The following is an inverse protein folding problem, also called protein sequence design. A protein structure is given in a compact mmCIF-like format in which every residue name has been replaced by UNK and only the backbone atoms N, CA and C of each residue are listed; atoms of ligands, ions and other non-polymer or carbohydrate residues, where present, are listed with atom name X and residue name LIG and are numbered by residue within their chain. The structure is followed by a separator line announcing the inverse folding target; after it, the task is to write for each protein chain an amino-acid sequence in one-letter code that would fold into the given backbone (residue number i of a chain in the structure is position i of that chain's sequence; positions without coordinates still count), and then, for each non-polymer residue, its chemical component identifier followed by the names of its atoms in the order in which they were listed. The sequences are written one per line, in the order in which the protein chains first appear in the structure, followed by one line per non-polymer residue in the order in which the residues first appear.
data_IF_582630468826
#
_entry.id   IF_582630468826
#
_cell.length_a   1.000
_cell.length_b   1.000
_cell.length_c   1.000
_cell.angle_alpha   90.00
_cell.angle_beta   90.00
_cell.angle_gamma   90.00
#
_symmetry.space_group_name_H-M   'P 1'
#
loop_
_entity.id
_entity.type
_entity.pdbx_description
1 polymer ?
#
# COMPACT_ATOMS: atom_id res chain seq x y z
N UNK A 1 2.09 10.77 -10.24
CA UNK A 1 1.17 9.71 -10.08
C UNK A 1 1.85 8.58 -9.99
N UNK A 2 1.92 7.64 -8.91
CA UNK A 2 2.65 6.38 -8.76
C UNK A 2 2.17 5.15 -9.88
N UNK A 3 3.21 4.46 -10.04
CA UNK A 3 3.34 3.60 -11.48
C UNK A 3 2.86 2.29 -10.28
N UNK A 4 1.50 1.54 -11.27
CA UNK A 4 1.09 0.58 -10.62
C UNK A 4 -0.01 0.89 -9.44
N UNK A 5 -0.42 1.99 -9.28
CA UNK A 5 -1.30 2.49 -7.99
C UNK A 5 -2.32 3.21 -9.09
N UNK A 6 -3.76 2.85 -8.60
CA UNK A 6 -5.02 3.53 -9.16
C UNK A 6 -4.60 4.94 -9.04
N UNK A 7 -5.20 5.80 -9.72
CA UNK A 7 -5.73 7.01 -9.34
C UNK A 7 -6.32 7.92 -8.03
N UNK A 8 -7.58 7.00 -7.64
CA UNK A 8 -7.97 7.28 -6.22
C UNK A 8 -6.96 6.68 -4.32
N UNK A 9 -6.17 6.06 -5.64
CA UNK A 9 -4.97 5.58 -4.01
C UNK A 9 -3.69 6.63 -4.08
N UNK A 10 -3.29 6.96 -5.45
CA UNK A 10 -2.51 7.99 -5.46
C UNK A 10 -2.63 9.11 -4.75
N UNK A 11 -4.43 9.98 -5.14
CA UNK A 11 -5.01 10.63 -4.50
C UNK A 11 -4.57 10.31 -2.31
N UNK A 12 -5.29 9.51 -2.59
CA UNK A 12 -5.24 9.30 -0.94
C UNK A 12 -3.77 9.05 -0.14
N UNK A 13 -2.92 8.55 -0.98
CA UNK A 13 -1.58 8.68 -0.79
C UNK A 13 -0.99 10.00 -0.20
N UNK A 14 -1.32 10.35 -1.53
CA UNK A 14 -1.12 12.42 -1.26
C UNK A 14 -1.24 12.80 -0.12
N UNK A 15 -2.51 12.66 0.74
CA UNK A 15 -3.10 12.90 1.51
C UNK A 15 -2.60 12.84 2.49
N UNK A 16 -1.62 11.89 2.98
CA UNK A 16 -0.76 11.37 4.24
C UNK A 16 0.69 11.65 3.70
N UNK A 17 0.76 12.34 2.80
CA UNK A 17 2.18 12.66 2.24
C UNK A 17 3.21 11.79 1.46
N UNK A 18 2.34 10.78 0.93
CA UNK A 18 3.03 10.10 -0.10
C UNK A 18 3.23 10.24 -1.24
N UNK A 19 3.64 11.13 -2.30
CA UNK A 19 3.56 11.51 -3.48
C UNK A 19 4.65 11.36 -4.69
N UNK A 20 5.41 10.05 -4.22
CA UNK A 20 6.57 9.83 -5.30
C UNK A 20 6.73 7.77 -4.52
N UNK A 21 7.32 7.17 -5.80
CA UNK A 21 7.61 5.97 -5.37
C UNK A 21 9.14 6.07 -4.38
N UNK A 22 9.55 6.66 -4.22
CA UNK A 22 10.75 7.17 -3.94
C UNK A 22 10.55 7.38 -1.82
N UNK A 23 9.01 7.75 -1.93
CA UNK A 23 8.77 8.52 -0.43
C UNK A 23 7.86 6.91 -0.28
N UNK A 24 7.54 6.39 -1.16
CA UNK A 24 6.67 4.75 -0.77
C UNK A 24 7.94 3.64 -0.61
N UNK A 25 8.80 3.87 -0.91
CA UNK A 25 9.81 2.87 -0.56
C UNK A 25 10.53 3.55 0.66
N UNK A 26 10.68 4.32 0.59
CA UNK A 26 11.32 4.45 2.23
C UNK A 26 9.98 4.55 3.33
N UNK A 27 9.20 4.41 3.48
CA UNK A 27 7.64 4.48 4.39
C UNK A 27 7.54 2.99 4.18
N UNK A 28 7.28 2.41 2.87
CA UNK A 28 7.09 0.98 2.90
C UNK A 28 5.84 0.05 3.06
N UNK A 29 4.90 -0.56 2.22
CA UNK A 29 4.03 -0.99 1.92
C UNK A 29 2.87 -0.96 3.24
N UNK A 30 3.82 -1.12 4.29
CA UNK A 30 2.82 -1.78 5.51
C UNK A 30 2.44 -0.49 6.65
N UNK A 31 3.69 0.65 6.31
CA UNK A 31 3.44 1.48 7.30
C UNK A 31 2.44 2.69 6.34
N UNK A 32 2.35 2.79 4.96
CA UNK A 32 1.81 3.38 4.15
C UNK A 32 0.18 2.97 4.19
N UNK A 33 -0.25 1.67 4.55
CA UNK A 33 -1.21 0.80 4.52
C UNK A 33 -1.79 1.77 5.82
N UNK A 34 -1.14 1.76 6.94
CA UNK A 34 -1.66 1.81 8.22
C UNK A 34 -2.02 3.53 8.15
N UNK A 35 -1.20 4.72 7.50
CA UNK A 35 -1.55 5.60 7.26
C UNK A 35 -3.24 5.74 6.56
N UNK A 36 -3.18 5.03 5.62
CA UNK A 36 -3.84 5.40 4.72
C UNK A 36 -5.63 4.87 5.84
N UNK A 37 -5.31 3.87 6.02
CA UNK A 37 -6.14 3.38 7.05
C UNK A 37 -6.78 3.93 8.28
N UNK A 38 -5.64 4.90 8.70
CA UNK A 38 -6.29 5.72 9.67
C UNK A 38 -6.79 6.98 9.32
N UNK A 39 -6.48 7.59 7.95
CA UNK A 39 -7.14 8.75 7.93
C UNK A 39 -8.38 8.55 6.50
N UNK A 40 -8.43 7.42 5.72
CA UNK A 40 -9.88 6.69 5.43
C UNK A 40 -10.37 5.17 5.98
N UNK A 41 -10.69 5.23 7.22
CA UNK A 41 -10.60 3.50 7.64
C UNK A 41 -12.62 2.77 7.28
N UNK A 42 -12.98 3.48 6.26
CA UNK A 42 -14.12 2.90 5.73
C UNK A 42 -13.76 2.51 4.10
N UNK A 43 -12.55 3.05 3.86
CA UNK A 43 -12.41 3.24 2.28
C UNK A 43 -11.37 2.26 1.74
N UNK A 44 -10.46 1.67 2.64
CA UNK A 44 -9.32 1.37 2.66
C UNK A 44 -9.35 -0.09 3.23
N UNK A 45 -9.14 -1.60 2.02
CA UNK A 45 -8.86 -2.69 2.45
C UNK A 45 -7.72 -3.13 2.45
N UNK A 46 -8.08 -4.51 2.54
CA UNK A 46 -6.19 -5.18 3.12
C UNK A 46 -5.81 -5.21 1.03
N UNK A 47 -6.87 -5.17 0.00
CA UNK A 47 -6.44 -4.96 -1.04
C UNK A 47 -5.51 -3.63 -1.40
N UNK A 48 -5.92 -2.60 -0.75
CA UNK A 48 -4.40 -1.19 -1.14
C UNK A 48 -3.26 -1.95 -0.23
N UNK A 49 -2.98 -2.78 0.97
CA UNK A 49 -2.01 -3.12 1.16
C UNK A 49 -1.15 -4.10 0.33
N UNK A 50 -2.19 -5.30 -0.41
CA UNK A 50 -1.32 -6.05 -1.49
C UNK A 50 -1.11 -4.82 -2.81
N UNK A 51 -1.95 -3.80 -3.12
CA UNK A 51 -1.17 -3.33 -4.17
C UNK A 51 -0.24 -1.91 -4.00
N UNK A 52 -0.40 -1.40 -3.04
CA UNK A 52 1.25 -1.05 -2.40
C UNK A 52 2.38 -1.86 -2.25
N UNK A 53 2.30 -2.82 -1.97
CA UNK A 53 3.49 -4.11 -1.82
C UNK A 53 4.10 -4.26 -3.69
N UNK A 54 2.83 -4.67 -4.33
CA UNK A 54 3.22 -4.91 -5.74
C UNK A 54 3.59 -3.86 -6.67
N UNK A 55 3.08 -2.82 -6.13
CA UNK A 55 4.04 -1.50 -6.72
C UNK A 55 5.39 -1.16 -6.32
N UNK A 56 5.51 -1.64 -5.18
CA UNK A 56 6.69 -1.53 -5.03
C UNK A 56 8.13 -2.77 -5.84
N UNK A 57 6.83 -3.85 -5.92
CA UNK A 57 7.70 -4.65 -6.90
C UNK A 57 7.72 -4.59 -7.99
N UNK A 58 6.82 -3.51 -8.60
CA UNK A 58 6.57 -3.28 -10.08
C UNK A 58 5.64 -4.31 -10.76
N UNK A 59 4.94 -4.90 -10.04
CA UNK A 59 3.94 -6.29 -10.75
C UNK A 59 2.62 -5.50 -10.21
N UNK A 60 1.55 -6.48 -10.80
CA UNK A 60 -0.19 -6.48 -10.14
C UNK A 60 -0.17 -7.48 -9.20
N UNK A 61 -0.90 -6.57 -8.30
CA UNK A 61 -0.93 -7.07 -6.54
C UNK A 61 -1.66 -8.57 -7.16
N UNK A 62 -2.57 -9.18 -7.89
CA UNK A 62 -2.29 -10.80 -7.98
C UNK A 62 -1.18 -11.39 -8.92
N UNK A 63 -0.33 -11.10 -9.20
CA UNK A 63 0.69 -11.44 -9.16
C UNK A 63 1.84 -11.50 -7.86
N UNK A 64 1.64 -11.48 -6.64
CA UNK A 64 2.74 -11.12 -5.71
C UNK A 64 2.82 -12.82 -5.33
N UNK A 65 4.02 -13.08 -4.92
CA UNK A 65 4.64 -14.13 -4.43
C UNK A 65 3.86 -15.11 -3.46
N UNK A 66 3.95 -15.98 -3.38
CA UNK A 66 2.90 -17.42 -2.87
C UNK A 66 3.58 -16.57 -1.14
N UNK A 67 2.58 -16.24 -0.22
CA UNK A 67 3.37 -15.81 1.12
C UNK A 67 3.48 -14.74 1.15
N UNK A 68 3.21 -13.79 0.35
CA UNK A 68 3.75 -12.37 0.83
C UNK A 68 1.81 -11.60 1.12
N UNK A 69 0.85 -12.21 0.71
CA UNK A 69 -0.08 -11.88 1.11
C UNK A 69 0.02 -11.75 2.64
N UNK A 70 -0.02 -13.16 3.15
CA UNK A 70 -0.12 -13.59 4.77
C UNK A 70 1.24 -12.91 5.76
N UNK A 71 2.26 -12.69 5.04
CA UNK A 71 2.98 -11.52 5.59
C UNK A 71 3.01 -10.32 6.05
N UNK A 72 2.04 -10.24 4.93
CA UNK A 72 1.72 -8.44 4.88
C UNK A 72 0.44 -8.51 6.32
N UNK A 73 -0.36 -9.38 5.70
CA UNK A 73 -1.13 -9.54 6.93
C UNK A 73 -1.13 -9.79 7.98
N UNK A 74 0.35 -10.40 8.64
CA UNK A 74 0.70 -10.38 9.81
C UNK A 74 1.36 -9.07 10.13
N UNK A 75 2.10 -8.47 9.50
CA UNK A 75 2.75 -7.40 9.61
C UNK A 75 1.45 -5.73 10.09
N UNK A 76 0.96 -5.97 9.52
CA UNK A 76 -0.29 -5.08 9.31
C UNK A 76 -0.83 -4.92 10.64
N UNK A 77 -1.44 -6.67 10.98
CA UNK A 77 -1.74 -6.44 12.11
C UNK A 77 -1.16 -6.56 13.99
N UNK A 78 0.31 -6.02 13.06
CA UNK A 78 0.94 -5.99 14.35
C UNK A 78 0.53 -4.54 14.82
N UNK A 79 0.69 -4.29 16.12
CA UNK A 79 0.53 -2.34 16.92
C UNK A 79 1.69 -2.04 16.99
#
# INVERSE_FOLDING_TARGET
MLRNVGPKTSERLAAVGITTEEQLNAVGSVEAYRRLKEAFPRDVSLVALYTLEAALLDCHWNDLPPGVKERLQQEAADP
#
